data_IF_866381702994
#
_entry.id   IF_866381702994
#
_cell.length_a   1.000
_cell.length_b   1.000
_cell.length_c   1.000
_cell.angle_alpha   90.00
_cell.angle_beta   90.00
_cell.angle_gamma   90.00
#
_symmetry.space_group_name_H-M   'P 1'
#
loop_
_entity.id
_entity.type
_entity.pdbx_description
1 polymer ?
#
# COMPACT_ATOMS: atom_id res chain seq x y z
N UNK A 1 -2.07 -30.71 3.10
CA UNK A 1 -3.41 -30.30 3.76
C UNK A 1 -3.52 -28.54 3.87
N UNK A 2 -4.11 -28.03 3.53
CA UNK A 2 -4.44 -26.79 3.26
C UNK A 2 -4.90 -26.31 4.87
N UNK A 3 -3.71 -25.29 5.15
CA UNK A 3 -3.85 -25.24 7.05
C UNK A 3 -5.42 -24.42 7.44
N UNK A 4 -5.88 -25.15 8.46
CA UNK A 4 -6.86 -25.03 9.26
C UNK A 4 -7.11 -23.53 9.81
N UNK A 5 -7.35 -22.56 9.69
CA UNK A 5 -7.33 -21.31 10.16
C UNK A 5 -6.56 -20.14 10.27
N UNK A 6 -5.80 -20.29 8.85
CA UNK A 6 -5.12 -18.64 8.64
C UNK A 6 -5.28 -18.91 6.59
N UNK A 7 -5.91 -17.61 7.04
CA UNK A 7 -6.70 -17.54 5.35
C UNK A 7 -5.65 -16.52 4.72
N UNK A 8 -5.89 -16.63 3.23
CA UNK A 8 -4.90 -15.91 2.66
C UNK A 8 -5.22 -14.31 2.16
N UNK A 9 -6.16 -14.31 2.33
CA UNK A 9 -7.48 -12.85 2.26
C UNK A 9 -8.52 -12.79 3.66
N UNK A 10 -8.90 -11.84 4.01
CA UNK A 10 -10.31 -11.40 4.60
C UNK A 10 -11.10 -11.77 3.67
N UNK A 11 -12.39 -12.56 4.62
CA UNK A 11 -13.63 -12.96 3.70
C UNK A 11 -13.93 -11.89 2.72
N UNK A 12 -14.30 -10.53 3.59
CA UNK A 12 -14.42 -9.41 2.90
C UNK A 12 -13.31 -8.85 1.26
N UNK A 13 -12.57 -9.73 1.41
CA UNK A 13 -11.40 -9.27 0.13
C UNK A 13 -10.06 -8.76 0.36
N UNK A 14 -9.08 -8.86 -0.13
CA UNK A 14 -7.83 -8.17 0.59
C UNK A 14 -7.67 -6.64 0.02
N UNK A 15 -8.44 -6.59 -0.98
CA UNK A 15 -8.05 -4.60 -1.34
C UNK A 15 -9.77 -4.13 -0.67
N UNK A 16 -10.64 -4.83 -0.11
CA UNK A 16 -11.66 -3.74 0.35
C UNK A 16 -11.18 -3.05 1.65
N UNK A 17 -11.70 -1.96 1.90
CA UNK A 17 -11.82 -0.88 3.00
C UNK A 17 -12.70 -2.09 4.25
N UNK A 18 -12.47 -1.13 5.52
CA UNK A 18 -12.56 -2.16 6.46
C UNK A 18 -13.90 -2.29 6.88
N UNK A 19 -15.07 -1.26 6.49
CA UNK A 19 -16.51 -1.22 6.35
C UNK A 19 -17.26 -2.11 5.62
N UNK A 20 -16.39 -2.83 4.19
CA UNK A 20 -16.49 -3.65 3.47
C UNK A 20 -16.97 -4.73 4.45
N UNK A 21 -16.35 -5.31 5.63
CA UNK A 21 -16.42 -6.42 6.60
C UNK A 21 -17.97 -7.52 6.34
N UNK A 22 -18.30 -6.64 6.34
CA UNK A 22 -19.86 -7.05 6.28
C UNK A 22 -21.01 -6.82 5.10
N UNK A 23 -20.51 -5.93 4.47
CA UNK A 23 -20.99 -5.72 3.18
C UNK A 23 -20.54 -6.71 1.97
N UNK A 24 -19.40 -7.17 1.82
CA UNK A 24 -18.75 -7.69 0.66
C UNK A 24 -18.23 -9.33 1.42
N UNK A 25 -18.76 -9.94 0.46
CA UNK A 25 -17.88 -11.58 1.14
C UNK A 25 -17.36 -11.83 -0.70
N UNK A 26 -15.78 -12.41 -0.58
CA UNK A 26 -15.21 -12.98 -1.62
C UNK A 26 -15.57 -14.21 -1.77
N UNK A 27 -15.65 -14.84 -3.12
CA UNK A 27 -16.51 -16.07 -3.60
C UNK A 27 -15.84 -16.98 -2.49
N UNK A 28 -14.86 -17.50 -2.77
CA UNK A 28 -14.25 -17.86 -1.75
C UNK A 28 -14.29 -18.63 -0.41
N UNK A 29 -14.66 -17.38 0.11
CA UNK A 29 -14.94 -17.50 1.57
C UNK A 29 -16.51 -16.82 2.39
N UNK A 30 -17.79 -17.36 1.32
CA UNK A 30 -19.01 -17.31 1.48
C UNK A 30 -19.15 -17.83 2.75
N UNK A 31 -18.59 -19.28 3.37
CA UNK A 31 -18.39 -19.64 4.60
C UNK A 31 -18.03 -19.28 5.77
N UNK A 32 -17.22 -18.28 6.30
CA UNK A 32 -16.86 -17.82 7.29
C UNK A 32 -17.35 -16.67 7.32
N UNK A 33 -17.22 -17.22 9.29
CA UNK A 33 -17.69 -16.04 9.68
C UNK A 33 -17.29 -14.83 9.65
N UNK A 34 -17.31 -13.62 9.55
CA UNK A 34 -16.90 -12.83 9.28
C UNK A 34 -16.11 -12.04 10.74
N UNK A 35 -17.22 -12.43 11.90
CA UNK A 35 -17.04 -11.80 13.47
C UNK A 35 -15.50 -12.79 14.04
N UNK A 36 -15.42 -13.77 13.31
CA UNK A 36 -14.42 -14.61 13.75
C UNK A 36 -13.38 -15.18 13.05
N UNK A 37 -13.10 -13.68 12.10
CA UNK A 37 -11.34 -13.58 11.50
C UNK A 37 -11.14 -12.62 12.00
N UNK A 38 -9.48 -12.75 12.39
CA UNK A 38 -8.80 -11.47 13.11
C UNK A 38 -7.57 -11.53 11.98
N UNK A 39 -7.69 -10.14 11.39
CA UNK A 39 -6.78 -9.58 10.11
C UNK A 39 -5.65 -9.37 10.77
N UNK A 40 -5.05 -9.61 9.93
CA UNK A 40 -3.22 -8.71 9.80
C UNK A 40 -3.38 -8.07 8.24
N UNK A 41 -3.42 -6.82 8.76
CA UNK A 41 -3.00 -5.73 8.01
C UNK A 41 -1.82 -5.25 7.53
N UNK A 42 -1.49 -5.50 6.59
CA UNK A 42 0.28 -4.83 6.01
C UNK A 42 -0.36 -3.55 5.99
N UNK A 43 0.70 -2.65 6.58
CA UNK A 43 0.74 -1.20 6.16
C UNK A 43 2.61 -1.23 5.32
N UNK A 44 2.47 0.08 4.12
CA UNK A 44 3.75 -0.02 3.48
C UNK A 44 3.95 2.21 4.07
N UNK A 45 5.22 1.67 3.48
CA UNK A 45 5.70 3.06 3.45
C UNK A 45 4.66 3.73 2.39
N UNK A 46 4.22 5.28 2.84
CA UNK A 46 3.24 6.18 1.50
C UNK A 46 3.93 6.46 0.52
N UNK A 47 5.46 6.59 0.73
CA UNK A 47 6.09 6.85 -0.68
C UNK A 47 6.43 5.98 -1.63
N UNK A 48 6.60 4.74 -1.33
CA UNK A 48 7.33 3.57 -2.27
C UNK A 48 5.66 3.10 -2.11
N UNK A 49 4.82 3.09 -1.70
CA UNK A 49 3.33 2.58 -1.85
C UNK A 49 2.72 3.08 -3.27
N UNK A 50 2.76 4.56 -2.88
CA UNK A 50 2.05 5.64 -4.21
C UNK A 50 3.22 5.32 -5.56
N UNK A 51 4.09 5.14 -5.26
CA UNK A 51 4.86 4.76 -6.64
C UNK A 51 4.60 2.94 -7.26
N UNK A 52 4.09 2.47 -6.37
CA UNK A 52 4.19 1.39 -6.29
C UNK A 52 2.74 0.49 -7.35
N UNK A 53 1.69 1.96 -6.95
CA UNK A 53 0.28 2.09 -7.70
C UNK A 53 0.65 2.52 -9.17
N UNK A 54 1.97 3.44 -9.65
CA UNK A 54 2.06 3.48 -10.70
C UNK A 54 2.09 2.33 -11.96
N UNK A 55 2.62 1.58 -11.04
CA UNK A 55 2.89 0.00 -11.80
C UNK A 55 1.55 -0.93 -12.21
N UNK A 56 1.16 -1.08 -10.57
CA UNK A 56 0.04 -1.83 -10.58
C UNK A 56 -1.06 -1.18 -10.02
N UNK A 57 -1.55 -0.11 -10.68
CA UNK A 57 -2.86 0.22 -10.10
C UNK A 57 -4.31 -0.20 -9.90
N UNK A 58 -4.28 -1.59 -9.87
CA UNK A 58 -5.22 -2.68 -9.73
C UNK A 58 -6.23 -1.57 -10.28
N UNK A 59 -7.27 -1.74 -9.10
CA UNK A 59 -9.11 -0.84 -9.58
C UNK A 59 -8.91 0.48 -9.31
N UNK A 60 -7.76 1.46 -9.21
CA UNK A 60 -7.37 2.46 -8.83
C UNK A 60 -7.08 2.92 -10.51
N UNK A 61 -7.90 3.96 -10.55
CA UNK A 61 -7.57 5.09 -11.97
C UNK A 61 -7.37 6.39 -11.49
N UNK A 62 -6.16 6.74 -12.07
CA UNK A 62 -5.82 8.05 -11.97
C UNK A 62 -4.82 8.48 -13.00
N UNK A 63 -4.85 10.15 -13.73
CA UNK A 63 -4.00 10.29 -14.94
C UNK A 63 -2.33 10.36 -13.93
N UNK A 64 -1.99 9.35 -14.88
CA UNK A 64 -0.06 9.77 -14.79
C UNK A 64 0.67 9.06 -15.58
N UNK A 65 1.80 10.00 -16.04
CA UNK A 65 2.65 9.04 -16.81
C UNK A 65 3.42 8.51 -16.02
N UNK A 66 4.52 7.45 -16.24
CA UNK A 66 5.00 6.75 -15.52
C UNK A 66 6.55 7.10 -15.15
N UNK A 67 6.88 8.39 -16.15
CA UNK A 67 8.42 8.38 -15.69
C UNK A 67 7.91 9.98 -14.42
N UNK A 68 6.81 10.17 -14.64
CA UNK A 68 6.44 11.23 -13.77
C UNK A 68 5.41 10.87 -12.30
N UNK A 69 5.28 9.54 -11.76
CA UNK A 69 4.10 9.15 -11.16
C UNK A 69 5.03 9.18 -9.44
N UNK A 70 4.29 9.60 -8.79
CA UNK A 70 3.04 8.84 -8.67
C UNK A 70 1.88 10.31 -8.79
N UNK A 71 2.33 11.50 -9.00
CA UNK A 71 1.67 12.68 -9.60
C UNK A 71 0.77 12.85 -8.88
N UNK A 72 0.92 13.35 -7.54
CA UNK A 72 0.28 13.63 -6.53
C UNK A 72 -0.86 14.64 -6.57
N UNK A 73 -0.04 16.22 -7.39
CA UNK A 73 -0.91 16.95 -8.24
C UNK A 73 -0.09 17.27 -9.39
N UNK A 74 -1.24 17.66 -10.25
CA UNK A 74 -1.44 17.97 -11.72
C UNK A 74 -0.10 18.58 -11.97
N UNK A 75 1.08 17.58 -12.98
CA UNK A 75 1.99 18.51 -13.81
C UNK A 75 1.05 19.78 -14.74
N UNK A 76 2.97 20.71 -15.18
CA UNK A 76 1.88 21.35 -16.31
C UNK A 76 1.72 20.93 -17.64
N UNK A 77 2.37 19.44 -18.05
CA UNK A 77 1.58 19.11 -18.79
C UNK A 77 0.16 18.14 -19.32
N UNK A 78 -0.17 18.32 -17.96
CA UNK A 78 -1.45 17.28 -17.55
C UNK A 78 -2.49 18.44 -17.49
N UNK A 79 -2.18 19.82 -17.07
CA UNK A 79 -2.87 21.09 -17.32
C UNK A 79 -2.80 21.24 -18.99
N UNK A 80 -2.14 21.38 -19.50
CA UNK A 80 -2.31 21.62 -21.01
C UNK A 80 -2.88 20.88 -21.50
N UNK A 81 -2.37 19.13 -21.60
CA UNK A 81 -3.23 18.38 -21.98
C UNK A 81 -4.82 18.63 -21.55
N UNK A 82 -5.26 18.79 -20.40
CA UNK A 82 -6.18 18.90 -19.83
C UNK A 82 -7.13 19.69 -18.81
N UNK A 83 -7.24 20.96 -19.33
CA UNK A 83 -7.66 22.25 -18.69
C UNK A 83 -7.99 22.52 -17.51
N UNK A 84 -9.55 21.09 -17.31
CA UNK A 84 -9.68 21.13 -16.07
C UNK A 84 -8.77 21.15 -14.93
N UNK A 85 -7.72 20.18 -15.21
CA UNK A 85 -6.49 19.95 -13.59
C UNK A 85 -6.00 21.12 -13.21
N UNK A 86 -5.92 22.44 -14.12
CA UNK A 86 -5.64 24.07 -13.50
C UNK A 86 -6.44 24.00 -12.61
N UNK A 87 -7.45 23.68 -12.22
CA UNK A 87 -8.21 24.20 -11.33
C UNK A 87 -7.80 23.27 -9.37
N UNK A 88 -7.63 22.18 -10.45
CA UNK A 88 -7.13 21.16 -8.85
C UNK A 88 -6.01 20.88 -8.52
N UNK A 89 -6.21 21.30 -7.11
CA UNK A 89 -5.18 21.42 -5.92
C UNK A 89 -4.23 19.84 -6.06
N UNK A 90 -5.05 18.44 -6.28
CA UNK A 90 -4.45 17.47 -6.44
C UNK A 90 -5.16 16.21 -7.42
N UNK A 91 -4.54 15.60 -7.69
CA UNK A 91 -5.07 14.18 -8.94
C UNK A 91 -5.88 13.85 -8.19
N UNK A 92 -6.89 13.66 -8.78
CA UNK A 92 -7.89 12.68 -8.01
C UNK A 92 -7.74 11.24 -8.32
N UNK A 93 -7.94 10.48 -7.46
CA UNK A 93 -8.31 9.42 -7.53
C UNK A 93 -9.68 8.06 -7.81
N UNK A 94 -9.85 7.53 -8.84
CA UNK A 94 -10.88 6.66 -8.50
C UNK A 94 -11.32 5.64 -8.61
N UNK A 95 -11.12 4.67 -7.22
CA UNK A 95 -11.61 3.17 -7.30
C UNK A 95 -12.75 2.82 -7.44
N UNK A 96 -12.55 1.36 -8.06
CA UNK A 96 -14.00 0.98 -8.40
C UNK A 96 -13.57 -0.49 -7.37
N UNK A 97 -14.05 -0.69 -6.51
CA UNK A 97 -14.15 -1.40 -5.73
C UNK A 97 -15.20 -3.02 -6.55
N UNK A 98 -16.11 -2.02 -7.02
CA UNK A 98 -16.69 -3.65 -7.40
C UNK A 98 -18.03 -2.39 -8.47
N UNK A 99 -19.17 -3.00 -8.94
CA UNK A 99 -19.79 -2.17 -9.86
C UNK A 99 -20.43 -1.44 -9.71
N UNK A 100 -21.17 -1.52 -8.18
CA UNK A 100 -21.87 -0.89 -7.05
C UNK A 100 -21.41 0.05 -5.89
N UNK A 101 -19.92 -0.37 -6.02
CA UNK A 101 -19.26 0.33 -5.20
C UNK A 101 -17.90 0.99 -5.40
N UNK A 102 -17.98 2.41 -5.75
CA UNK A 102 -16.83 3.52 -6.59
C UNK A 102 -16.29 4.28 -5.48
N UNK A 103 -15.21 4.32 -5.10
CA UNK A 103 -14.96 6.08 -4.24
C UNK A 103 -13.84 6.71 -5.02
N UNK A 104 -14.11 8.24 -4.63
CA UNK A 104 -12.91 8.59 -5.17
C UNK A 104 -12.52 9.71 -4.04
N UNK A 105 -10.86 9.54 -3.96
CA UNK A 105 -10.26 9.89 -3.38
C UNK A 105 -9.50 11.43 -3.89
N UNK A 106 -8.85 12.04 -2.99
CA UNK A 106 -8.68 13.37 -3.66
C UNK A 106 -7.37 13.17 -4.72
N UNK A 107 -6.04 12.40 -3.71
CA UNK A 107 -5.29 11.97 -4.47
C UNK A 107 -4.23 10.65 -3.57
N UNK A 108 -3.67 9.69 -4.30
CA UNK A 108 -2.97 8.54 -3.84
C UNK A 108 -2.48 9.16 -2.73
N UNK A 109 -2.13 10.32 -1.88
CA UNK A 109 -1.83 9.85 -0.39
C UNK A 109 -2.79 10.22 0.12
N UNK A 110 -4.10 10.56 0.06
CA UNK A 110 -5.51 10.83 0.58
C UNK A 110 -5.99 9.04 0.16
N UNK A 111 -6.07 8.64 -0.34
CA UNK A 111 -6.60 7.23 -0.43
C UNK A 111 -5.60 6.20 0.20
N UNK A 112 -4.32 6.17 0.65
CA UNK A 112 -3.84 5.48 1.15
C UNK A 112 -4.14 6.06 2.54
N UNK A 113 -4.41 7.27 3.88
CA UNK A 113 -4.46 7.97 4.43
C UNK A 113 -6.21 7.12 5.12
N UNK A 114 -6.90 7.26 4.07
CA UNK A 114 -8.24 6.76 4.58
C UNK A 114 -8.66 5.12 4.57
N UNK A 115 -8.03 4.66 3.47
CA UNK A 115 -7.81 3.28 3.68
C UNK A 115 -6.90 2.43 5.14
N UNK A 116 -5.97 3.09 5.62
CA UNK A 116 -5.77 2.77 6.81
C UNK A 116 -6.59 3.44 7.76
N UNK A 117 -6.74 4.47 8.02
CA UNK A 117 -7.86 5.18 9.20
C UNK A 117 -8.91 4.64 9.10
N UNK A 118 -9.28 3.92 8.31
CA UNK A 118 -11.09 3.16 8.56
C UNK A 118 -10.57 2.05 8.95
N UNK A 119 -9.48 1.02 9.29
CA UNK A 119 -8.99 0.39 9.98
C UNK A 119 -8.36 0.71 11.30
N UNK A 120 -7.50 1.57 11.32
CA UNK A 120 -6.85 1.69 12.86
C UNK A 120 -8.25 2.32 13.91
N UNK A 121 -8.78 3.63 13.13
CA UNK A 121 -9.68 4.13 14.03
C UNK A 121 -11.45 4.02 13.66
N UNK A 122 -11.54 3.32 12.65
CA UNK A 122 -13.31 3.41 12.53
C UNK A 122 -13.96 2.11 13.05
N UNK A 123 -13.06 0.69 12.39
CA UNK A 123 -13.14 -0.87 12.47
C UNK A 123 -13.39 -0.96 13.96
N UNK A 124 -14.19 -1.60 14.27
CA UNK A 124 -14.85 -2.09 15.32
C UNK A 124 -14.30 -3.49 15.82
N UNK A 125 -13.61 -3.73 15.11
CA UNK A 125 -13.06 -5.79 15.43
C UNK A 125 -11.34 -5.62 15.84
N UNK A 126 -11.38 -6.22 16.22
CA UNK A 126 -9.75 -6.87 16.85
C UNK A 126 -8.93 -7.01 15.38
N UNK A 127 -7.82 -6.51 15.52
CA UNK A 127 -6.99 -6.11 14.04
C UNK A 127 -5.06 -6.48 14.44
N UNK A 128 -4.18 -6.94 13.48
CA UNK A 128 -3.11 -6.40 14.04
C UNK A 128 -2.49 -5.92 12.53
N UNK A 129 -1.80 -4.78 13.24
CA UNK A 129 -1.36 -3.96 11.87
C UNK A 129 0.39 -3.90 11.48
N UNK A 130 0.93 -4.25 10.77
CA UNK A 130 2.42 -4.35 10.66
C UNK A 130 2.79 -3.94 9.25
N UNK A 131 4.23 -3.58 9.41
CA UNK A 131 4.57 -3.05 8.28
C UNK A 131 5.14 -3.69 7.33
N UNK A 132 4.97 -3.44 6.11
CA UNK A 132 6.13 -4.45 5.26
C UNK A 132 7.07 -4.11 5.37
N UNK A 133 8.00 -2.97 5.58
CA UNK A 133 9.20 -3.07 6.00
C UNK A 133 9.50 -4.14 7.19
N UNK A 134 8.85 -4.02 8.41
CA UNK A 134 9.12 -4.83 9.40
C UNK A 134 9.20 -6.41 8.77
N UNK A 135 8.52 -6.50 8.05
CA UNK A 135 8.29 -8.35 7.45
C UNK A 135 9.33 -8.33 6.97
N UNK A 136 9.50 -7.60 5.56
CA UNK A 136 10.83 -7.81 4.84
C UNK A 136 12.18 -7.54 5.54
N UNK A 137 12.80 -6.93 6.60
CA UNK A 137 13.81 -7.18 7.29
C UNK A 137 13.92 -7.90 8.37
N UNK A 138 12.71 -8.06 8.63
CA UNK A 138 12.36 -8.93 10.59
C UNK A 138 11.37 -9.93 10.16
N UNK A 139 11.09 -10.31 9.43
CA UNK A 139 9.95 -11.68 9.13
C UNK A 139 9.97 -12.25 10.33
N UNK A 140 10.81 -13.17 10.42
CA UNK A 140 10.80 -14.21 11.46
C UNK A 140 10.53 -13.79 13.21
N UNK A 141 11.13 -12.35 13.13
CA UNK A 141 10.95 -12.13 14.65
C UNK A 141 9.19 -11.42 14.38
N UNK A 142 8.89 -10.73 13.53
CA UNK A 142 7.70 -10.36 12.96
C UNK A 142 6.21 -11.07 13.60
N UNK A 143 6.76 -12.33 12.48
CA UNK A 143 5.87 -13.84 12.62
C UNK A 143 5.68 -14.40 14.09
N UNK A 144 7.02 -14.19 14.73
CA UNK A 144 6.96 -14.81 16.18
C UNK A 144 6.23 -13.60 16.88
N UNK A 145 5.92 -12.84 16.95
CA UNK A 145 5.49 -11.65 17.72
C UNK A 145 3.83 -11.91 17.29
N UNK A 146 3.45 -12.14 16.13
CA UNK A 146 1.99 -12.36 15.80
C UNK A 146 1.24 -13.67 16.64
N UNK A 147 2.52 -15.00 16.12
CA UNK A 147 1.92 -15.56 17.03
C UNK A 147 1.37 -15.98 18.59
N UNK A 148 2.65 -15.16 19.22
CA UNK A 148 3.04 -14.62 20.83
C UNK A 148 1.42 -13.79 20.97
N UNK A 149 0.73 -13.33 20.17
CA UNK A 149 0.00 -12.41 20.11
C UNK A 149 -1.72 -12.74 19.93
N UNK A 150 -1.60 -13.86 19.23
CA UNK A 150 -3.07 -14.94 19.16
C UNK A 150 -2.93 -16.40 19.08
N UNK A 151 -2.06 -16.10 20.95
CA UNK A 151 -1.59 -17.42 21.04
C UNK A 151 -1.40 -18.57 20.60
N UNK A 152 -0.60 -18.67 19.67
CA UNK A 152 -0.51 -19.76 18.42
C UNK A 152 1.65 -19.89 19.04
N UNK A 153 1.52 -21.09 18.96
CA UNK A 153 2.84 -21.63 18.84
C UNK A 153 3.55 -21.34 17.86
N UNK A 154 4.16 -20.36 17.93
CA UNK A 154 5.84 -20.54 17.13
C UNK A 154 6.32 -21.76 16.56
N UNK A 155 7.02 -22.08 15.23
CA UNK A 155 7.76 -23.38 15.53
C UNK A 155 9.26 -22.89 14.61
N UNK A 156 10.42 -22.34 15.35
CA UNK A 156 11.63 -21.74 15.25
C UNK A 156 12.29 -22.91 14.38
N UNK A 157 12.37 -24.34 14.35
CA UNK A 157 13.22 -25.06 13.38
C UNK A 157 12.67 -25.41 12.31
N UNK A 158 13.55 -25.77 11.26
CA UNK A 158 13.36 -26.24 9.99
C UNK A 158 12.31 -25.46 9.35
N UNK A 159 11.42 -24.83 9.59
CA UNK A 159 10.00 -24.19 8.70
C UNK A 159 9.23 -22.68 8.89
N UNK A 160 10.29 -21.77 8.97
CA UNK A 160 10.60 -20.16 8.89
C UNK A 160 11.51 -20.32 7.15
N UNK A 161 10.95 -20.03 6.16
CA UNK A 161 11.68 -20.46 4.95
C UNK A 161 11.18 -19.23 3.98
N UNK A 162 12.25 -18.53 3.86
CA UNK A 162 11.59 -16.97 3.15
C UNK A 162 11.96 -17.82 1.68
N UNK A 163 10.54 -17.65 1.25
CA UNK A 163 10.47 -17.59 -0.82
C UNK A 163 11.42 -16.66 -1.56
N UNK A 164 12.51 -17.10 -2.08
CA UNK A 164 13.83 -16.25 -2.62
C UNK A 164 12.86 -15.50 -3.75
N UNK A 165 12.05 -16.68 -4.91
CA UNK A 165 11.59 -16.26 -5.97
C UNK A 165 10.47 -15.54 -6.45
N UNK A 166 9.71 -15.55 -5.14
CA UNK A 166 8.61 -14.56 -5.94
C UNK A 166 7.78 -14.54 -4.53
N UNK A 167 6.93 -13.42 -4.08
CA UNK A 167 5.87 -13.34 -3.11
C UNK A 167 4.74 -13.36 -3.85
N UNK A 168 4.78 -13.63 -4.93
CA UNK A 168 3.15 -13.61 -5.75
C UNK A 168 2.90 -14.76 -6.43
N UNK A 169 3.46 -16.23 -6.17
CA UNK A 169 3.40 -17.16 -6.14
C UNK A 169 1.71 -17.84 -6.94
N UNK A 170 0.25 -17.02 -6.90
CA UNK A 170 -0.40 -17.20 -7.83
C UNK A 170 -0.05 -17.46 -9.63
N UNK A 171 -0.97 -18.61 -9.88
CA UNK A 171 -1.04 -18.94 -11.23
C UNK A 171 -1.45 -17.57 -11.72
N UNK A 172 -1.13 -17.05 -12.54
CA UNK A 172 -1.49 -15.94 -13.93
C UNK A 172 -0.21 -14.86 -13.78
N UNK A 173 0.95 -15.17 -13.14
CA UNK A 173 2.41 -14.12 -12.87
C UNK A 173 3.25 -14.99 -13.52
N UNK A 174 3.57 -14.41 -15.14
CA UNK A 174 4.70 -15.40 -15.46
C UNK A 174 6.37 -14.71 -14.88
N UNK A 175 6.29 -16.31 -14.40
CA UNK A 175 7.76 -16.42 -13.41
C UNK A 175 9.10 -15.90 -13.90
N UNK A 176 9.02 -15.37 -15.37
CA UNK A 176 10.28 -15.24 -16.44
C UNK A 176 11.41 -14.29 -15.75
N UNK A 177 10.52 -12.75 -15.17
CA UNK A 177 11.07 -11.90 -14.30
C UNK A 177 11.27 -11.77 -12.95
N UNK A 178 11.13 -12.41 -11.92
CA UNK A 178 11.27 -12.57 -10.57
C UNK A 178 11.83 -10.87 -9.98
N UNK A 179 11.21 -9.44 -10.42
CA UNK A 179 11.84 -8.29 -9.41
C UNK A 179 11.58 -8.72 -7.95
N UNK A 180 10.34 -9.49 -7.73
CA UNK A 180 10.02 -9.00 -6.48
C UNK A 180 10.38 -10.65 -5.74
N UNK A 181 11.47 -11.40 -5.74
CA UNK A 181 12.09 -12.11 -4.73
C UNK A 181 12.41 -11.06 -3.17
N UNK A 182 12.96 -11.94 -2.27
CA UNK A 182 13.22 -11.25 -0.85
C UNK A 182 14.40 -10.07 -0.94
N UNK A 183 15.75 -10.86 -1.83
CA UNK A 183 16.83 -10.21 -1.84
C UNK A 183 16.38 -8.57 -2.50
N UNK A 184 15.79 -8.08 -3.78
CA UNK A 184 14.84 -7.49 -4.66
C UNK A 184 14.31 -6.57 -3.73
N UNK A 185 13.63 -7.26 -2.71
CA UNK A 185 12.56 -6.63 -1.72
C UNK A 185 13.57 -5.59 -0.45
N UNK A 186 14.60 -6.23 -0.20
CA UNK A 186 15.81 -5.61 0.61
C UNK A 186 16.00 -4.48 0.24
N UNK A 187 16.60 -4.66 -0.97
CA UNK A 187 17.37 -3.72 -1.71
C UNK A 187 16.41 -2.74 -2.05
N UNK A 188 15.37 -2.98 -2.41
CA UNK A 188 14.65 -1.68 -2.66
C UNK A 188 14.28 -0.88 -1.37
N UNK A 189 13.64 -1.88 -0.30
CA UNK A 189 13.36 -1.42 1.08
C UNK A 189 14.38 -0.88 1.53
N UNK A 190 15.28 -1.23 1.45
CA UNK A 190 16.70 -0.80 2.52
C UNK A 190 17.50 0.39 2.14
N UNK A 191 17.12 0.54 0.67
CA UNK A 191 17.26 2.21 0.29
C UNK A 191 16.24 3.49 0.36
N UNK A 192 16.82 3.92 1.35
CA UNK A 192 16.05 5.34 1.19
C UNK A 192 15.64 6.43 0.56
N UNK A 193 16.69 6.23 -0.51
CA UNK A 193 16.77 7.23 -2.04
C UNK A 193 15.62 6.65 -3.04
N UNK A 194 15.28 5.70 -2.82
CA UNK A 194 14.00 5.18 -3.51
C UNK A 194 12.53 6.17 -2.97
N UNK A 195 12.51 6.41 -1.89
CA UNK A 195 11.35 7.51 -1.41
C UNK A 195 11.17 8.83 -2.40
N UNK A 196 12.14 9.25 -3.23
CA UNK A 196 12.64 10.44 -3.69
C UNK A 196 12.02 9.85 -5.22
N UNK A 197 12.06 8.60 -5.62
CA UNK A 197 12.12 8.41 -7.06
C UNK A 197 11.04 9.13 -7.86
N UNK A 198 10.79 9.70 -8.90
CA UNK A 198 10.24 10.73 -9.47
C UNK A 198 9.05 11.41 -8.80
N UNK A 199 9.73 11.53 -7.96
CA UNK A 199 9.33 12.96 -6.94
C UNK A 199 10.05 14.16 -7.47
N UNK A 200 10.02 15.07 -8.19
CA UNK A 200 9.96 16.78 -7.60
C UNK A 200 9.63 17.16 -6.79
N UNK A 201 10.37 18.26 -6.13
CA UNK A 201 10.25 19.09 -4.34
C UNK A 201 8.49 19.36 -4.57
N UNK A 202 8.04 19.82 -5.53
CA UNK A 202 6.59 20.66 -5.39
C UNK A 202 5.62 19.48 -5.20
N UNK A 203 5.96 18.20 -6.19
CA UNK A 203 5.39 16.44 -5.42
C UNK A 203 5.93 16.22 -3.86
N UNK A 204 6.61 16.43 -3.38
CA UNK A 204 7.37 15.95 -1.83
C UNK A 204 6.33 17.14 -1.33
N UNK A 205 6.59 18.00 -1.60
CA UNK A 205 5.17 19.35 -0.69
C UNK A 205 3.93 18.84 -0.72
N UNK A 206 3.14 18.19 -1.91
CA UNK A 206 2.32 18.20 -1.74
C UNK A 206 1.98 16.87 -1.11
N UNK A 207 2.73 15.98 -1.28
CA UNK A 207 2.63 14.61 -0.76
C UNK A 207 3.15 14.83 1.21
N UNK A 208 3.46 15.54 1.19
CA UNK A 208 3.87 16.07 3.08
C UNK A 208 2.54 17.04 3.17
N UNK A 209 2.02 17.60 2.67
CA UNK A 209 0.76 18.34 2.74
C UNK A 209 -0.28 16.76 3.15
N UNK A 210 -0.60 16.43 1.97
CA UNK A 210 -1.55 15.33 2.04
C UNK A 210 -1.55 14.38 2.62
N UNK A 211 -0.38 13.92 3.37
CA UNK A 211 -0.03 12.87 4.15
C UNK A 211 -0.87 12.79 5.70
N UNK A 212 -1.61 12.11 6.39
CA UNK A 212 -1.81 12.00 7.75
C UNK A 212 -0.74 12.38 8.66
N UNK A 213 -0.81 13.23 9.50
CA UNK A 213 0.57 13.22 9.96
C UNK A 213 0.56 12.74 11.45
N UNK A 214 -0.69 12.12 11.59
CA UNK A 214 -0.91 10.90 12.74
C UNK A 214 -0.01 10.07 12.36
N UNK A 215 -1.33 9.48 11.09
CA UNK A 215 -0.44 8.12 10.74
C UNK A 215 0.81 7.78 10.58
N UNK A 216 1.49 9.20 9.91
CA UNK A 216 2.75 9.09 9.38
C UNK A 216 3.73 8.87 10.89
N UNK A 217 3.52 9.52 11.95
CA UNK A 217 3.65 9.16 14.13
C UNK A 217 3.53 8.03 14.02
N UNK A 218 2.50 7.81 13.54
CA UNK A 218 1.96 6.01 14.28
C UNK A 218 2.73 5.33 13.85
N UNK A 219 2.50 5.32 12.61
CA UNK A 219 3.91 4.07 11.68
C UNK A 219 4.92 4.14 11.55
N UNK A 220 5.52 5.18 12.47
CA UNK A 220 6.88 5.92 12.46
C UNK A 220 7.45 5.85 10.77
N UNK A 221 6.56 6.52 10.33
CA UNK A 221 6.81 7.08 8.93
C UNK A 221 7.65 8.42 8.97
N UNK A 222 8.68 8.47 8.19
CA UNK A 222 9.12 9.94 8.13
C UNK A 222 8.38 10.94 6.73
N UNK A 223 8.73 12.10 6.83
CA UNK A 223 8.68 12.76 5.59
C UNK A 223 9.99 13.17 5.25
N UNK A 224 9.95 12.64 3.29
CA UNK A 224 10.64 12.78 2.68
C UNK A 224 11.27 14.44 2.69
N UNK A 225 12.43 15.06 3.15
CA UNK A 225 12.84 16.46 3.33
C UNK A 225 12.98 17.01 1.65
N UNK A 226 12.89 18.13 1.86
CA UNK A 226 12.69 19.17 0.28
C UNK A 226 14.25 19.38 0.30
N UNK A 227 14.84 19.35 -1.13
CA UNK A 227 16.05 19.52 -1.69
C UNK A 227 16.51 21.10 -1.50
N UNK A 228 17.28 21.39 -0.63
CA UNK A 228 17.63 22.94 -0.23
C UNK A 228 17.77 23.68 -1.46
N UNK A 229 17.99 23.39 -2.80
CA UNK A 229 18.29 23.70 -3.66
C UNK A 229 17.61 23.40 -5.26
N UNK A 230 16.48 23.66 -5.27
CA UNK A 230 15.55 23.56 -6.77
C UNK A 230 16.81 25.05 -7.52
N UNK A 231 18.13 24.67 -7.70
CA UNK A 231 17.97 25.76 -8.93
C UNK A 231 16.85 25.23 -10.23
N UNK A 232 15.85 26.32 -10.45
CA UNK A 232 14.81 25.85 -11.42
C UNK A 232 15.37 25.98 -13.02
N UNK A 233 16.09 24.96 -13.16
CA UNK A 233 15.85 24.87 -14.99
C UNK A 233 14.76 24.63 -15.15
N UNK A 234 13.66 25.60 -15.56
CA UNK A 234 12.86 25.64 -16.01
C UNK A 234 12.93 25.83 -17.67
N UNK A 235 13.50 24.90 -18.42
CA UNK A 235 13.35 24.53 -19.51
C UNK A 235 13.07 23.24 -20.15
N UNK A 236 12.16 22.54 -20.33
CA UNK A 236 11.23 21.90 -21.30
C UNK A 236 9.99 21.74 -20.92
#
# INVERSE_FOLDING_TARGET
>A
QKPHGVLWQVPWGKHFPAGMRHKHNATQYKRYNHTAVLPIVVVRDPYTWMQSMCRESYNAHFAHNKSLCPNIMPYQHDIRGYARYGKLKYMPVNVAYMEDYKVKYRSLAHMWNDWYREYLRTADFPRIVVRLEDLVFHGRYVIQKICECVDFKFMPYGRFVHTSNSANQNKGIDLSDSENGLLNSIIKYGNSTTRRLNYPNFQLRAAQEALDKDLMSFFHYKYEPLADHDHVNEHA
#
